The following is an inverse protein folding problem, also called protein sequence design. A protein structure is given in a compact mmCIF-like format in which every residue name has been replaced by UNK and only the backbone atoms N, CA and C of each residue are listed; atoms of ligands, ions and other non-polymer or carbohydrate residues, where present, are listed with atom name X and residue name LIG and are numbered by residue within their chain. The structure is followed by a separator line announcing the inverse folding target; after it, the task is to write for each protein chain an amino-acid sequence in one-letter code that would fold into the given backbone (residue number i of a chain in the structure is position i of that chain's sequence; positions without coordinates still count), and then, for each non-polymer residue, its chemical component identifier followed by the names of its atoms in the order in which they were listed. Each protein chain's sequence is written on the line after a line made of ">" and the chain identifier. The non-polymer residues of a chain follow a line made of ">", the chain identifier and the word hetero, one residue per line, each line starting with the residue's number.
data_IF_018380256131
#
_entry.id   IF_018380256131
#
_cell.length_a   1.000
_cell.length_b   1.000
_cell.length_c   1.000
_cell.angle_alpha   90.00
_cell.angle_beta   90.00
_cell.angle_gamma   90.00
#
_symmetry.space_group_name_H-M   'P 1'
#
loop_
_entity.id
_entity.type
_entity.pdbx_description
1 polymer ?
#
# COMPACT_ATOMS: atom_id res chain seq x y z
N UNK A 1 0.99 19.18 0.73
CA UNK A 1 0.28 18.67 1.70
C UNK A 1 -0.61 17.55 1.81
N UNK A 2 -0.99 16.62 1.86
CA UNK A 2 -1.79 15.71 1.81
C UNK A 2 -1.62 15.08 3.21
N UNK A 3 -3.17 14.47 3.68
CA UNK A 3 -3.54 14.43 5.12
C UNK A 3 -4.43 12.90 4.54
N UNK A 4 -3.50 11.76 4.87
CA UNK A 4 -4.38 10.62 5.09
C UNK A 4 -5.64 10.23 6.13
N UNK A 5 -6.63 9.32 5.58
CA UNK A 5 -7.76 9.03 6.65
C UNK A 5 -7.18 9.06 8.32
N UNK A 6 -6.04 8.15 8.19
CA UNK A 6 -4.88 8.03 9.68
C UNK A 6 -5.35 9.29 10.35
N UNK A 7 -5.21 10.41 9.67
CA UNK A 7 -4.72 11.80 10.52
C UNK A 7 -3.13 11.81 10.09
N UNK A 8 -2.23 10.68 9.49
CA UNK A 8 -1.29 11.09 8.69
C UNK A 8 -0.98 12.16 7.83
N UNK A 9 -0.02 13.17 8.26
CA UNK A 9 0.70 14.64 7.49
C UNK A 9 1.60 14.14 6.57
N UNK A 10 1.72 14.15 4.93
CA UNK A 10 2.28 14.05 4.13
C UNK A 10 3.08 15.34 3.45
N UNK A 11 4.31 15.46 3.20
CA UNK A 11 4.97 16.70 2.06
C UNK A 11 5.02 15.88 0.90
N UNK A 12 4.00 15.86 -0.44
CA UNK A 12 4.57 15.31 -1.50
C UNK A 12 4.76 16.93 -2.31
N UNK A 13 5.54 16.25 -3.80
CA UNK A 13 5.22 16.95 -4.86
C UNK A 13 4.27 17.22 -5.86
N UNK A 14 3.69 18.56 -6.22
CA UNK A 14 2.87 18.84 -7.09
C UNK A 14 2.80 17.48 -8.10
N UNK A 15 3.66 17.35 -8.62
CA UNK A 15 3.61 16.20 -9.69
C UNK A 15 3.16 14.93 -8.95
N UNK A 16 3.17 14.70 -8.16
CA UNK A 16 3.37 13.21 -7.43
C UNK A 16 1.88 12.94 -7.38
N UNK A 17 0.90 12.08 -7.59
CA UNK A 17 -0.44 11.72 -7.77
C UNK A 17 -0.11 10.38 -6.23
N UNK A 18 -1.25 10.31 -5.28
CA UNK A 18 -1.51 9.01 -4.36
C UNK A 18 -2.11 8.30 -5.13
N UNK A 19 -3.02 8.23 -5.85
CA UNK A 19 -3.41 7.41 -6.72
C UNK A 19 -2.39 6.86 -7.75
N UNK A 20 -1.66 6.92 -8.47
CA UNK A 20 -1.05 6.67 -9.06
C UNK A 20 0.57 5.97 -7.86
N UNK A 21 0.52 6.08 -7.04
CA UNK A 21 1.19 5.51 -6.11
C UNK A 21 0.69 4.71 -5.29
N UNK A 22 -0.47 4.73 -5.24
CA UNK A 22 -1.34 3.21 -4.81
C UNK A 22 -1.46 2.47 -5.24
N UNK A 23 -1.49 2.42 -6.68
CA UNK A 23 -1.43 1.57 -8.22
C UNK A 23 -0.01 0.68 -8.36
N UNK A 24 1.23 1.91 -7.78
CA UNK A 24 2.42 1.71 -8.41
C UNK A 24 2.86 0.44 -6.95
N UNK A 25 2.58 0.79 -5.57
CA UNK A 25 2.29 -0.06 -4.81
C UNK A 25 1.68 -1.66 -4.62
N UNK A 26 0.16 -1.74 -4.91
CA UNK A 26 -0.58 -2.71 -5.66
C UNK A 26 -0.05 -3.54 -6.85
N UNK A 27 0.35 -2.63 -7.62
CA UNK A 27 1.50 -3.68 -8.72
C UNK A 27 2.65 -4.41 -8.03
N UNK A 28 3.57 -3.63 -6.76
CA UNK A 28 4.93 -4.35 -6.53
C UNK A 28 4.04 -5.49 -5.13
N UNK A 29 3.09 -5.21 -4.78
CA UNK A 29 2.49 -6.09 -3.80
C UNK A 29 2.00 -7.08 -4.75
N UNK A 30 1.50 -7.44 -6.44
CA UNK A 30 1.41 -8.48 -6.70
C UNK A 30 2.66 -8.68 -7.60
N UNK A 31 3.75 -8.47 -7.92
CA UNK A 31 5.05 -8.85 -7.97
C UNK A 31 5.97 -9.79 -7.29
N UNK A 32 5.53 -9.00 -5.73
CA UNK A 32 6.03 -9.65 -4.79
C UNK A 32 5.27 -10.82 -4.11
N UNK A 33 4.10 -11.24 -4.35
CA UNK A 33 3.02 -12.19 -4.31
C UNK A 33 2.57 -11.98 -2.54
N UNK A 34 3.30 -11.72 -1.98
CA UNK A 34 3.31 -11.45 0.22
C UNK A 34 4.55 -9.64 0.48
N UNK A 35 3.22 -9.15 0.60
CA UNK A 35 3.75 -7.42 0.79
C UNK A 35 4.02 -6.96 2.53
N UNK A 36 4.72 -6.54 3.16
CA UNK A 36 4.46 -5.82 4.57
C UNK A 36 4.59 -4.83 3.85
N UNK A 37 4.62 -3.88 5.05
CA UNK A 37 4.88 -2.39 5.31
C UNK A 37 6.64 -2.38 5.10
N UNK A 38 7.17 -3.19 5.88
CA UNK A 38 8.72 -3.04 5.90
C UNK A 38 9.37 -3.23 4.80
N UNK A 39 9.06 -4.20 3.81
CA UNK A 39 9.43 -4.85 2.54
C UNK A 39 9.06 -3.59 1.57
N UNK A 40 7.86 -2.55 1.75
CA UNK A 40 7.45 -1.92 0.67
C UNK A 40 8.19 -0.35 1.50
N UNK A 41 8.52 -0.44 2.16
CA UNK A 41 9.49 1.05 2.59
C UNK A 41 10.70 0.75 2.10
N UNK A 42 11.31 -0.31 2.42
CA UNK A 42 12.56 -0.67 2.29
C UNK A 42 12.96 -0.90 0.41
N UNK A 43 11.96 -1.15 -0.45
CA UNK A 43 12.00 -1.20 -1.79
C UNK A 43 11.73 0.35 -2.39
N UNK A 44 10.86 1.01 -1.48
CA UNK A 44 10.68 2.57 -2.21
C UNK A 44 11.35 3.59 -1.68
N UNK A 45 12.38 2.92 -0.77
CA UNK A 45 13.24 4.09 0.40
C UNK A 45 12.25 5.22 0.69
N UNK A 46 11.05 4.95 1.79
CA UNK A 46 10.03 5.43 2.33
C UNK A 46 10.29 5.00 3.65
N UNK A 47 9.21 6.09 4.67
CA UNK A 47 9.25 5.18 5.84
C UNK A 47 7.93 4.21 5.71
N UNK A 48 8.47 3.84 6.87
CA UNK A 48 7.36 2.84 6.97
C UNK A 48 6.09 3.18 7.26
N UNK A 49 5.70 4.18 7.83
CA UNK A 49 4.56 4.90 8.00
C UNK A 49 3.96 5.32 6.84
N UNK A 50 4.33 5.89 5.93
CA UNK A 50 4.12 6.17 4.37
C UNK A 50 4.25 4.93 3.53
N UNK A 51 4.68 4.00 4.02
CA UNK A 51 4.68 2.58 3.06
C UNK A 51 3.13 1.70 3.69
N UNK A 52 2.43 1.57 5.27
CA UNK A 52 1.25 1.68 5.32
C UNK A 52 0.35 2.62 5.13
N UNK A 53 0.23 3.55 4.90
CA UNK A 53 -0.56 4.58 4.27
C UNK A 53 -1.20 4.14 3.16
N UNK A 54 0.20 3.74 2.19
CA UNK A 54 -0.36 3.47 0.99
C UNK A 54 -0.50 2.06 0.59
N UNK A 55 -0.69 1.33 1.56
CA UNK A 55 -0.84 -0.26 1.44
C UNK A 55 -2.71 0.18 1.87
N UNK A 56 -2.99 0.61 2.83
CA UNK A 56 -4.22 1.03 3.40
C UNK A 56 -4.70 1.76 2.16
N UNK A 57 -4.47 2.56 1.47
CA UNK A 57 -4.74 3.34 -0.01
C UNK A 57 -5.56 2.34 -0.55
N UNK A 58 -4.52 1.43 -1.06
CA UNK A 58 -4.81 0.34 -2.30
C UNK A 58 -5.76 -0.78 -1.59
N UNK A 59 -5.77 -0.75 -0.33
CA UNK A 59 -6.86 -1.57 0.15
C UNK A 59 -8.46 -1.21 -0.17
N UNK A 60 -8.59 -0.06 0.14
CA UNK A 60 -9.56 1.02 0.16
C UNK A 60 -9.75 0.76 -1.14
N UNK A 61 -9.45 1.01 -2.38
CA UNK A 61 -9.87 1.04 -3.85
C UNK A 61 -9.84 -0.53 -4.20
N UNK A 62 -9.41 -1.61 -3.29
CA UNK A 62 -9.80 -2.99 -3.28
C UNK A 62 -9.17 -3.73 -4.01
N UNK A 63 -7.51 -3.15 -4.59
CA UNK A 63 -6.83 -3.70 -5.50
C UNK A 63 -5.89 -4.77 -4.51
N UNK A 64 -5.46 -4.58 -2.86
CA UNK A 64 -5.28 -5.74 -2.26
C UNK A 64 -5.88 -6.22 -1.40
N UNK A 65 -5.76 -7.17 -0.63
CA UNK A 65 -6.24 -7.31 0.04
C UNK A 65 -5.46 -7.87 2.04
N UNK A 66 -5.65 -7.66 2.94
CA UNK A 66 -4.97 -7.78 4.16
C UNK A 66 -5.33 -9.03 4.88
N UNK A 67 -3.91 -9.52 5.10
CA UNK A 67 -4.25 -11.23 6.17
C UNK A 67 -3.12 -10.51 7.68
N UNK A 68 -4.19 -11.00 8.45
CA UNK A 68 -3.49 -10.22 9.98
C UNK A 68 -3.31 -11.96 10.62
N UNK A 69 -1.99 -12.37 10.51
CA UNK A 69 -2.08 -13.65 11.17
C UNK A 69 -1.17 -13.34 11.95
N UNK A 70 -1.19 -14.61 12.95
CA UNK A 70 0.13 -14.43 14.09
C UNK A 70 1.51 -14.04 13.78
N UNK A 71 1.74 -14.51 12.73
CA UNK A 71 2.99 -13.92 12.13
C UNK A 71 3.10 -12.65 11.68
N UNK A 72 2.47 -11.68 11.86
CA UNK A 72 2.22 -10.47 11.44
C UNK A 72 1.25 -9.92 10.56
N UNK A 73 0.82 -8.62 10.40
CA UNK A 73 -0.17 -8.14 9.21
C UNK A 73 0.66 -8.47 7.80
N UNK A 74 0.22 -8.69 6.59
CA UNK A 74 0.62 -9.07 5.05
C UNK A 74 -0.50 -8.73 4.38
N UNK A 75 -0.08 -8.22 3.42
CA UNK A 75 -0.98 -8.04 2.08
C UNK A 75 -0.34 -8.73 0.80
N UNK A 76 -1.86 -8.77 0.06
CA UNK A 76 -1.53 -9.45 -0.89
C UNK A 76 -2.36 -8.86 -2.44
N UNK A 77 -2.77 -9.35 -3.32
CA UNK A 77 -3.31 -8.82 -4.85
C UNK A 77 -4.15 -9.14 -4.22
N UNK A 78 -5.78 -8.39 -4.64
CA UNK A 78 -7.11 -8.65 -4.49
C UNK A 78 -7.24 -9.78 -5.98
N UNK A 79 -7.02 -11.26 -5.75
CA UNK A 79 -7.66 -12.25 -6.38
C UNK A 79 -9.17 -12.34 -6.50
N UNK A 80 -9.86 -12.09 -5.46
CA UNK A 80 -10.96 -12.09 -4.85
C UNK A 80 -12.09 -11.74 -6.07
N UNK A 81 -11.78 -10.04 -6.28
CA UNK A 81 -11.90 -9.23 -7.96
C UNK A 81 -11.72 -9.77 -8.91
N UNK A 82 -10.84 -10.51 -9.04
CA UNK A 82 -10.58 -11.10 -10.64
C UNK A 82 -11.18 -12.39 -10.60
N UNK A 83 -12.44 -12.55 -10.03
CA UNK A 83 -13.40 -14.02 -10.44
C UNK A 83 -14.52 -13.28 -11.07
N UNK A 84 -14.48 -13.02 -12.51
CA UNK A 84 -15.60 -12.98 -13.78
C UNK A 84 -15.72 -13.85 -14.83
#
# INVERSE_FOLDING_TARGET
>A
MYVFDSGVNVVQLRTVRVDQMTEETAELVKELGRADAYKIALHNSISPVLAKERLLAAETVGRICRDDSVEGLYFFWNRFLESN
#
